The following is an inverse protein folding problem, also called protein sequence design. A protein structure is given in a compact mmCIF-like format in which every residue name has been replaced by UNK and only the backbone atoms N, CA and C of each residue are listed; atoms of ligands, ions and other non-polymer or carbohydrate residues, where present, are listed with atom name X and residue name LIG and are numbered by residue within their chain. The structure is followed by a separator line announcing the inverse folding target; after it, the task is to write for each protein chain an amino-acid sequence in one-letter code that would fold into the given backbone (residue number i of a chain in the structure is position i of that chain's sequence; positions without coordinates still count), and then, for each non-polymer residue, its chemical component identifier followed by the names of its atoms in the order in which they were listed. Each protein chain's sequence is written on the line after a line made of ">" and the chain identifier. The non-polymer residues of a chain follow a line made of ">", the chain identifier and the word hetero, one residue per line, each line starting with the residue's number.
data_IF_497092755797
#
_entry.id   IF_497092755797
#
_cell.length_a   1.000
_cell.length_b   1.000
_cell.length_c   1.000
_cell.angle_alpha   90.00
_cell.angle_beta   90.00
_cell.angle_gamma   90.00
#
_symmetry.space_group_name_H-M   'P 1'
#
loop_
_entity.id
_entity.type
_entity.pdbx_description
1 polymer ?
#
# COMPACT_ATOMS: atom_id res chain seq x y z
N UNK A 1 -4.55 6.71 -18.72
CA UNK A 1 -3.05 7.17 -17.52
C UNK A 1 -4.30 7.26 -16.73
N UNK A 2 -3.62 6.65 -15.02
CA UNK A 2 -4.20 7.10 -14.03
C UNK A 2 -3.80 8.35 -13.32
N UNK A 3 -4.48 8.67 -12.85
CA UNK A 3 -4.22 10.37 -12.40
C UNK A 3 -4.29 10.00 -11.11
N UNK A 4 -3.31 10.69 -10.17
CA UNK A 4 -2.79 10.74 -8.49
C UNK A 4 -3.48 12.18 -8.66
N UNK A 5 -3.70 12.13 -7.05
CA UNK A 5 -3.48 13.44 -6.31
C UNK A 5 -2.01 13.92 -5.43
N UNK A 6 -2.15 14.84 -5.19
CA UNK A 6 -0.79 14.89 -4.25
C UNK A 6 -1.54 14.97 -2.52
N UNK A 7 -0.82 14.83 -1.85
CA UNK A 7 -0.61 14.35 -0.27
C UNK A 7 0.31 14.38 0.60
N UNK A 8 -0.29 15.51 0.84
CA UNK A 8 1.12 16.11 1.92
C UNK A 8 1.38 15.05 3.30
N UNK A 9 2.80 14.92 3.63
CA UNK A 9 3.04 13.80 5.24
C UNK A 9 2.90 12.90 5.09
N UNK A 10 2.94 12.27 3.34
CA UNK A 10 3.47 10.68 3.45
C UNK A 10 4.86 10.44 3.28
N UNK A 11 5.53 9.69 4.14
CA UNK A 11 6.92 9.19 4.33
C UNK A 11 7.23 8.45 2.89
N UNK A 12 8.44 8.77 2.72
CA UNK A 12 9.58 8.45 1.58
C UNK A 12 9.32 6.85 1.77
N UNK A 13 8.81 6.44 0.51
CA UNK A 13 8.67 4.74 -0.07
C UNK A 13 9.77 4.23 -0.98
N UNK A 14 10.97 5.29 -0.87
CA UNK A 14 12.01 4.04 -0.93
C UNK A 14 12.76 3.54 0.12
N UNK A 15 12.09 3.33 0.77
CA UNK A 15 12.89 2.38 1.88
C UNK A 15 13.12 1.23 1.44
N UNK A 16 14.76 0.74 1.26
CA UNK A 16 14.83 -0.87 0.51
C UNK A 16 14.80 -1.96 1.53
N UNK A 17 14.93 -3.11 1.15
CA UNK A 17 14.93 -3.99 -0.28
C UNK A 17 13.13 -4.55 -0.20
N UNK A 18 13.11 -5.79 -0.14
CA UNK A 18 13.46 -6.11 -1.28
C UNK A 18 13.72 -5.95 -2.57
N UNK A 19 12.99 -6.95 -3.74
CA UNK A 19 13.05 -6.15 -4.94
C UNK A 19 11.68 -6.75 -5.84
N UNK A 20 11.80 -8.25 -5.47
CA UNK A 20 10.37 -9.11 -5.68
C UNK A 20 9.11 -8.46 -4.61
N UNK A 21 8.20 -8.16 -4.91
CA UNK A 21 7.07 -8.03 -3.81
C UNK A 21 6.47 -9.27 -3.70
N UNK A 22 5.98 -9.30 -2.00
CA UNK A 22 5.68 -10.62 -1.62
C UNK A 22 4.40 -10.05 -0.80
N UNK A 23 3.20 -10.57 -0.67
CA UNK A 23 2.54 -10.84 0.32
C UNK A 23 2.37 -10.50 2.27
N UNK A 24 2.56 -9.71 2.89
CA UNK A 24 3.14 -9.77 4.01
C UNK A 24 4.80 -8.90 4.23
N UNK A 25 4.74 -8.40 3.28
CA UNK A 25 6.78 -8.02 3.05
C UNK A 25 6.05 -6.19 3.67
N UNK A 26 6.60 -5.71 4.49
CA UNK A 26 6.57 -3.91 4.46
C UNK A 26 7.05 -3.36 3.84
N UNK A 27 7.97 -3.63 2.72
CA UNK A 27 7.96 -2.62 2.17
C UNK A 27 7.93 -2.64 0.52
N UNK A 28 7.14 -4.00 0.20
CA UNK A 28 5.89 -4.36 -1.15
C UNK A 28 5.05 -3.30 -0.72
N UNK A 29 4.12 -3.24 0.68
CA UNK A 29 2.98 -3.20 1.00
C UNK A 29 3.15 -1.31 1.25
N UNK A 30 4.37 -0.97 1.92
CA UNK A 30 4.61 0.94 2.04
C UNK A 30 4.49 0.94 0.70
N UNK A 31 5.03 0.62 -0.24
CA UNK A 31 4.54 0.90 -1.62
C UNK A 31 3.16 1.43 -2.57
N UNK A 32 2.90 -0.05 -1.99
CA UNK A 32 1.18 0.02 -2.55
C UNK A 32 0.38 0.90 -2.08
N UNK A 33 0.42 0.99 -0.54
CA UNK A 33 -0.33 1.94 0.70
C UNK A 33 -0.09 3.32 -0.12
N UNK A 34 1.45 3.90 -0.04
CA UNK A 34 1.85 5.09 -0.76
C UNK A 34 0.97 5.55 -1.95
N UNK A 35 0.82 4.65 -2.84
CA UNK A 35 0.19 4.45 -4.28
C UNK A 35 -1.58 4.90 -3.96
N UNK A 36 -2.27 3.75 -2.98
CA UNK A 36 -3.56 3.55 -2.68
C UNK A 36 -4.05 4.83 -1.93
N UNK A 37 -2.93 5.87 -0.88
CA UNK A 37 -3.32 7.02 -0.51
C UNK A 37 -3.31 8.31 -1.18
N UNK A 38 -2.66 8.08 -2.82
CA UNK A 38 -2.87 9.12 -4.01
C UNK A 38 -3.90 8.79 -4.85
N UNK A 39 -4.66 7.85 -4.76
CA UNK A 39 -5.96 7.39 -5.65
C UNK A 39 -6.80 8.57 -5.82
N UNK A 40 -8.25 9.09 -6.29
CA UNK A 40 -8.64 9.34 -6.62
C UNK A 40 -9.77 8.68 -5.42
N UNK A 41 -10.63 9.78 -4.88
CA UNK A 41 -12.00 9.25 -4.32
C UNK A 41 -13.05 9.24 -4.95
N UNK A 42 -13.78 8.01 -4.09
CA UNK A 42 -15.67 8.00 -4.21
C UNK A 42 -15.38 7.71 -5.89
N UNK A 43 -14.10 6.78 -6.39
CA UNK A 43 -14.18 6.32 -7.45
C UNK A 43 -13.73 4.95 -7.68
N UNK A 44 -13.76 3.79 -8.51
CA UNK A 44 -13.58 2.49 -8.47
C UNK A 44 -12.19 2.39 -9.42
N UNK A 45 -11.19 2.59 -8.74
CA UNK A 45 -10.27 1.85 -9.33
C UNK A 45 -9.76 0.45 -9.86
N UNK A 46 -8.98 -0.02 -10.81
CA UNK A 46 -9.30 -1.17 -11.34
C UNK A 46 -8.00 -1.45 -10.43
N UNK A 47 -7.27 -2.96 -9.86
CA UNK A 47 -6.35 -3.25 -9.41
C UNK A 47 -5.18 -3.38 -10.57
N UNK A 48 -5.57 -4.19 -11.57
CA UNK A 48 -4.72 -4.18 -12.53
C UNK A 48 -4.16 -2.89 -13.20
N UNK A 49 -4.61 -1.44 -13.04
CA UNK A 49 -4.21 0.19 -13.18
C UNK A 49 -3.56 0.26 -12.51
N UNK A 50 -3.62 -0.33 -10.87
CA UNK A 50 -2.76 0.27 -9.50
C UNK A 50 -1.26 -0.86 -9.64
N UNK A 51 -1.63 -1.82 -10.04
CA UNK A 51 -0.36 -2.87 -10.72
C UNK A 51 0.40 -2.73 -11.86
N UNK A 52 -0.10 -1.97 -12.79
CA UNK A 52 0.87 -1.46 -14.35
C UNK A 52 1.21 0.45 -13.60
N UNK A 53 0.76 0.78 -12.58
CA UNK A 53 1.31 1.96 -12.24
C UNK A 53 2.21 1.90 -10.90
N UNK A 54 2.70 0.60 -10.53
CA UNK A 54 3.82 0.27 -9.20
C UNK A 54 4.60 0.00 -10.15
N UNK A 55 4.61 -0.96 -11.16
CA UNK A 55 5.58 -1.95 -11.98
C UNK A 55 6.19 -0.19 -13.03
N UNK A 56 5.59 0.92 -13.11
CA UNK A 56 6.29 2.18 -13.57
C UNK A 56 6.68 2.78 -12.77
N UNK A 57 6.46 3.21 -11.45
CA UNK A 57 6.56 4.17 -10.76
C UNK A 57 7.98 3.58 -9.97
N UNK A 58 7.98 1.99 -9.97
CA UNK A 58 9.00 1.53 -9.32
C UNK A 58 9.72 0.46 -9.97
N UNK A 59 10.68 0.79 -11.15
CA UNK A 59 11.28 -0.23 -11.89
C UNK A 59 12.38 -1.10 -11.70
N UNK A 60 13.02 -0.92 -9.78
CA UNK A 60 13.34 -1.74 -9.02
C UNK A 60 12.64 -3.25 -8.72
N UNK A 61 11.42 -3.02 -9.22
CA UNK A 61 10.31 -3.58 -8.14
C UNK A 61 9.57 -4.58 -9.24
N UNK A 62 9.13 -5.68 -8.81
CA UNK A 62 8.05 -6.70 -9.69
C UNK A 62 6.74 -7.09 -8.38
N UNK A 63 5.91 -6.25 -9.29
CA UNK A 63 4.71 -6.36 -8.03
C UNK A 63 3.75 -7.11 -9.13
N UNK A 64 3.20 -8.20 -8.37
CA UNK A 64 1.91 -9.10 -9.03
C UNK A 64 0.86 -8.85 -8.68
N UNK A 65 -0.85 -9.23 -8.87
CA UNK A 65 -1.92 -8.56 -8.87
C UNK A 65 -2.19 -9.25 -7.61
N UNK A 66 -1.99 -10.70 -7.00
CA UNK A 66 -2.17 -11.31 -5.67
C UNK A 66 -1.31 -10.19 -4.48
N UNK A 67 -0.31 -10.04 -4.72
CA UNK A 67 -0.04 -9.07 -3.43
C UNK A 67 -0.40 -7.55 -3.11
N UNK A 68 -1.12 -7.37 -4.47
CA UNK A 68 -1.64 -6.18 -4.29
C UNK A 68 -2.63 -5.82 -3.95
N UNK A 69 -3.65 -6.75 -4.18
CA UNK A 69 -4.99 -7.77 -3.95
C UNK A 69 -4.59 -8.21 -2.30
N UNK A 70 -4.33 -9.03 -1.80
CA UNK A 70 -3.58 -8.95 0.17
C UNK A 70 -3.09 -7.71 0.83
N UNK A 71 -2.18 -6.96 0.07
CA UNK A 71 -2.31 -5.49 0.79
C UNK A 71 -4.06 -4.41 1.20
N UNK A 72 -3.98 -4.93 -0.47
CA UNK A 72 -5.66 -4.14 -0.28
C UNK A 72 -6.79 -4.59 0.95
N UNK A 73 -6.96 -5.97 0.98
CA UNK A 73 -7.23 -6.60 2.22
C UNK A 73 -7.38 -6.16 3.18
N UNK A 74 -5.45 -6.20 3.44
CA UNK A 74 -5.25 -6.01 5.14
C UNK A 74 -5.26 -4.25 5.29
N UNK A 75 -5.39 -3.42 4.26
CA UNK A 75 -6.04 -2.30 4.73
C UNK A 75 -7.08 -1.89 5.05
N UNK A 76 -8.18 -3.25 4.13
CA UNK A 76 -9.91 -2.91 4.60
C UNK A 76 -9.86 -3.21 6.11
N UNK A 77 -9.46 -3.98 6.58
CA UNK A 77 -9.18 -4.96 7.51
C UNK A 77 -8.78 -3.58 8.85
N UNK A 78 -7.98 -3.33 8.32
CA UNK A 78 -7.44 -2.39 9.04
C UNK A 78 -8.49 -0.91 9.30
N UNK A 79 -8.97 -0.52 8.70
CA UNK A 79 -10.14 0.13 8.43
C UNK A 79 -11.55 0.01 9.40
N UNK A 80 -11.82 -1.43 9.26
CA UNK A 80 -12.93 -2.23 9.61
C UNK A 80 -12.65 -2.08 11.37
N UNK A 81 -11.25 -2.54 11.84
CA UNK A 81 -11.21 -2.45 12.96
C UNK A 81 -11.12 -1.36 13.72
N UNK A 82 -10.79 0.10 13.25
CA UNK A 82 -10.70 1.49 13.51
C UNK A 82 -11.77 2.23 13.74
N UNK A 83 -13.12 1.75 12.58
CA UNK A 83 -14.00 2.27 12.34
C UNK A 83 -15.75 1.56 12.62
N UNK A 84 -15.39 0.12 12.44
CA UNK A 84 -16.31 -0.89 12.47
C UNK A 84 -17.31 -0.76 11.32
N UNK A 85 -16.97 -0.45 10.15
CA UNK A 85 -17.28 -0.41 9.14
C UNK A 85 -16.17 -0.69 7.47
N UNK A 86 -16.41 -0.98 6.58
CA UNK A 86 -15.75 -1.18 5.40
C UNK A 86 -15.46 0.05 4.38
N UNK A 87 -16.65 1.07 4.37
CA UNK A 87 -17.05 1.93 3.78
C UNK A 87 -15.33 3.14 3.46
N UNK A 88 -14.53 3.03 4.33
CA UNK A 88 -13.42 3.89 3.99
C UNK A 88 -12.24 3.48 2.78
N UNK A 89 -12.19 1.95 2.75
CA UNK A 89 -11.96 0.65 1.66
C UNK A 89 -12.42 -0.18 1.00
N UNK A 90 -13.28 -0.09 0.10
CA UNK A 90 -13.91 -1.13 -0.27
C UNK A 90 -13.20 -1.89 -1.82
N UNK A 91 -12.67 -2.96 -1.36
CA UNK A 91 -12.44 -3.87 -2.33
C UNK A 91 -13.68 -4.78 -2.96
N UNK A 92 -13.83 -4.51 -4.24
CA UNK A 92 -15.19 -5.03 -4.88
C UNK A 92 -14.59 -6.13 -5.65
N UNK A 93 -15.22 -7.56 -5.83
CA UNK A 93 -14.85 -8.17 -7.48
C UNK A 93 -15.84 -8.25 -8.63
N UNK A 94 -15.38 -7.93 -9.51
CA UNK A 94 -16.51 -8.13 -10.57
C UNK A 94 -15.87 -8.64 -11.98
N UNK A 95 -16.61 -8.81 -13.00
CA UNK A 95 -16.22 -9.56 -13.98
C UNK A 95 -15.64 -9.50 -14.89
N UNK A 96 -14.62 -7.59 -14.68
CA UNK A 96 -13.74 -7.57 -15.21
C UNK A 96 -12.43 -7.29 -14.07
N UNK A 97 -12.40 -7.69 -13.36
CA UNK A 97 -11.44 -8.56 -12.35
C UNK A 97 -11.94 -7.05 -10.79
N UNK A 98 -10.94 -7.48 -10.03
CA UNK A 98 -11.05 -6.51 -8.70
C UNK A 98 -11.11 -4.97 -8.94
N UNK A 99 -11.79 -3.96 -8.47
CA UNK A 99 -11.60 -2.77 -8.25
C UNK A 99 -11.72 -2.36 -6.85
N UNK A 100 -11.01 -1.08 -6.50
CA UNK A 100 -10.96 -0.16 -5.09
C UNK A 100 -11.36 0.73 -5.26
N UNK A 101 -12.32 0.99 -4.20
CA UNK A 101 -12.82 2.49 -4.21
C UNK A 101 -11.92 2.87 -2.60
N UNK A 102 -11.69 4.26 -2.47
CA UNK A 102 -11.81 4.68 -1.38
C UNK A 102 -12.48 6.08 -0.97
N UNK A 103 -12.88 6.11 0.11
CA UNK A 103 -13.98 7.03 0.25
C UNK A 103 -13.74 8.02 0.06
N UNK A 104 -15.00 9.06 -0.17
CA UNK A 104 -14.21 10.96 -0.12
C UNK A 104 -15.28 11.49 1.16
N UNK A 105 -14.21 10.86 2.20
CA UNK A 105 -14.40 11.86 3.68
C UNK A 105 -13.08 12.40 4.13
N UNK A 106 -13.43 13.39 4.36
CA UNK A 106 -11.85 13.79 5.65
C UNK A 106 -11.61 12.99 6.39
N UNK A 107 -12.06 11.61 6.65
CA UNK A 107 -11.22 10.59 7.70
C UNK A 107 -10.22 10.04 6.93
N UNK A 108 -10.14 9.64 5.78
CA UNK A 108 -9.35 8.76 5.30
C UNK A 108 -8.13 8.93 5.07
N UNK A 109 -7.35 11.05 4.78
CA UNK A 109 -6.31 11.15 4.48
C UNK A 109 -5.75 10.84 6.00
N UNK A 110 -5.83 11.52 7.13
CA UNK A 110 -5.31 11.33 8.29
C UNK A 110 -5.26 10.00 8.91
N UNK A 111 -6.05 8.85 8.34
CA UNK A 111 -5.91 7.83 8.87
C UNK A 111 -4.55 6.66 7.65
N UNK A 112 -5.36 6.79 6.81
CA UNK A 112 -3.99 6.34 6.11
C UNK A 112 -3.11 6.52 5.44
N UNK A 113 -2.44 8.38 5.91
CA UNK A 113 -1.07 8.83 6.21
C UNK A 113 -0.43 7.65 7.51
N UNK A 114 -1.67 7.39 8.34
CA UNK A 114 -1.06 6.55 9.69
C UNK A 114 -0.78 5.03 9.35
N UNK A 115 -1.33 4.64 8.09
CA UNK A 115 -0.91 3.46 7.63
C UNK A 115 0.66 3.14 7.36
N UNK A 116 0.81 3.97 6.17
CA UNK A 116 2.51 4.51 6.05
C UNK A 116 3.33 4.53 6.75
N UNK A 117 2.44 4.98 8.27
CA UNK A 117 3.94 5.95 8.88
C UNK A 117 4.19 4.04 9.35
N UNK A 118 3.12 3.97 9.87
CA UNK A 118 3.23 2.17 10.41
C UNK A 118 4.02 1.77 9.51
N UNK A 119 3.69 1.37 8.76
CA UNK A 119 4.53 0.86 7.48
C UNK A 119 5.72 1.04 7.42
N UNK A 120 6.04 2.36 7.22
CA UNK A 120 7.39 2.60 7.44
C UNK A 120 8.44 2.96 8.61
N UNK A 121 7.91 2.67 9.68
CA UNK A 121 8.19 2.09 11.05
C UNK A 121 8.84 0.34 10.78
N UNK A 122 7.79 -0.20 10.25
CA UNK A 122 7.80 -2.05 9.77
C UNK A 122 9.30 -2.12 8.92
N UNK A 123 9.23 -1.34 7.42
CA UNK A 123 10.42 -1.39 6.99
C UNK A 123 11.84 -1.04 8.09
N UNK A 124 11.90 0.25 8.56
CA UNK A 124 12.85 0.69 9.54
C UNK A 124 13.52 -0.58 10.07
N UNK A 125 12.24 -0.97 10.92
CA UNK A 125 12.66 -1.98 12.50
C UNK A 125 12.99 -3.14 10.93
N UNK A 126 12.74 -3.87 10.28
CA UNK A 126 13.31 -4.99 9.71
C UNK A 126 14.85 -4.71 9.02
N UNK A 127 15.44 -3.66 8.55
CA UNK A 127 16.24 -3.04 8.02
C UNK A 127 17.33 -3.15 9.62
N UNK A 128 16.76 -2.87 10.44
CA UNK A 128 17.52 -2.83 11.82
C UNK A 128 17.78 -4.29 11.80
N UNK A 129 16.83 -4.94 12.20
CA UNK A 129 16.96 -6.75 12.51
C UNK A 129 18.40 -7.35 11.33
N UNK A 130 18.04 -6.79 10.10
CA UNK A 130 19.26 -7.11 8.85
C UNK A 130 20.40 -6.96 9.36
N UNK A 131 20.52 -5.47 9.79
CA UNK A 131 21.75 -4.78 10.15
C UNK A 131 22.56 -5.64 11.15
N UNK A 132 21.75 -6.08 12.24
CA UNK A 132 22.38 -6.66 14.01
C UNK A 132 22.27 -8.00 12.82
N UNK A 133 21.61 -8.72 12.23
CA UNK A 133 22.19 -10.14 11.74
C UNK A 133 23.57 -10.03 10.76
N UNK A 134 23.86 -9.63 10.21
CA UNK A 134 25.07 -9.60 9.29
C UNK A 134 26.29 -8.49 9.63
N UNK A 135 25.71 -8.09 10.99
CA UNK A 135 26.95 -7.58 12.20
C UNK A 135 27.24 -8.85 12.80
N UNK A 136 26.10 -10.20 12.71
CA UNK A 136 26.72 -10.90 14.03
C UNK A 136 27.46 -12.42 13.56
N UNK A 137 28.07 -12.21 11.89
CA UNK A 137 28.67 -12.85 11.64
C UNK A 137 29.80 -13.56 12.53
N UNK A 138 30.29 -14.74 12.91
CA UNK A 138 31.52 -15.05 13.73
C UNK A 138 32.76 -14.98 13.07
#
# INVERSE_FOLDING_TARGET
>A
MLQLRELPGLPDPRLQPPTVADAGDPFAELRIVHLVARLPRGVPVRVRDIVDRLNAEHVDWSFSRPVVVAALVQLQSNWMSDYRNASGVELESGAQGETVTIEDSSRVDPWIIRQVDRLAEACTERLRTFAVDEGSIP
#
